data_IF_657690782838
#
_entry.id   IF_657690782838
#
_cell.length_a   1.000
_cell.length_b   1.000
_cell.length_c   1.000
_cell.angle_alpha   90.00
_cell.angle_beta   90.00
_cell.angle_gamma   90.00
#
_symmetry.space_group_name_H-M   'P 1'
#
loop_
_entity.id
_entity.type
_entity.pdbx_description
1 polymer ?
#
# COMPACT_ATOMS: atom_id res chain seq x y z
N UNK A 1 -7.52 2.58 -20.88
CA UNK A 1 -6.52 1.65 -20.01
C UNK A 1 -6.84 1.72 -18.60
N UNK A 2 -6.99 0.42 -17.90
CA UNK A 2 -7.13 -0.11 -16.19
C UNK A 2 -5.77 -0.74 -16.23
N UNK A 3 -5.90 -0.50 -15.09
CA UNK A 3 -4.84 -1.24 -13.81
C UNK A 3 -5.14 -2.08 -12.51
N UNK A 4 -5.16 -2.55 -12.16
CA UNK A 4 -5.20 -3.03 -10.73
C UNK A 4 -3.81 -3.83 -10.49
N UNK A 5 -3.45 -3.53 -8.70
CA UNK A 5 -2.15 -3.99 -8.67
C UNK A 5 -2.09 -4.43 -7.06
N UNK A 6 -1.56 -5.69 -6.90
CA UNK A 6 -1.11 -5.57 -5.04
C UNK A 6 0.14 -5.27 -4.95
N UNK A 7 0.14 -4.18 -3.62
CA UNK A 7 0.81 -2.90 -3.25
C UNK A 7 1.43 -3.41 -1.67
N UNK A 8 1.38 -5.01 -1.58
CA UNK A 8 2.06 -4.91 -0.10
C UNK A 8 3.13 -4.32 0.20
N UNK A 9 3.88 -4.46 1.13
CA UNK A 9 4.87 -3.28 1.92
C UNK A 9 6.23 -3.42 0.60
N UNK A 10 6.53 -4.96 0.65
CA UNK A 10 7.33 -5.67 0.00
C UNK A 10 7.00 -5.00 -1.48
N UNK A 11 6.06 -5.26 -1.95
CA UNK A 11 5.95 -4.86 -3.32
C UNK A 11 6.43 -3.54 -3.44
N UNK A 12 5.74 -2.61 -2.73
CA UNK A 12 5.44 -1.25 -2.81
C UNK A 12 6.96 -0.40 -2.33
N UNK A 13 7.58 -0.93 -1.90
CA UNK A 13 9.25 -1.10 -1.21
C UNK A 13 10.31 -1.31 -2.71
N UNK A 14 9.70 -2.86 -3.21
CA UNK A 14 10.50 -2.80 -4.90
C UNK A 14 9.99 -2.43 -6.09
N UNK A 15 9.52 -1.44 -5.74
CA UNK A 15 9.10 -0.69 -7.02
C UNK A 15 7.97 -1.03 -7.86
N UNK A 16 6.91 -1.28 -7.20
CA UNK A 16 5.77 -2.28 -8.04
C UNK A 16 5.12 -0.89 -8.62
N UNK A 17 5.02 -0.02 -8.03
CA UNK A 17 4.08 1.27 -8.26
C UNK A 17 4.95 2.17 -9.12
N UNK A 18 5.76 2.07 -9.58
CA UNK A 18 6.84 2.40 -10.41
C UNK A 18 6.66 2.03 -11.63
N UNK A 19 6.87 0.73 -11.57
CA UNK A 19 6.79 -0.31 -12.93
C UNK A 19 5.24 -0.24 -13.16
N UNK A 20 4.42 -0.35 -12.70
CA UNK A 20 2.85 -0.20 -12.96
C UNK A 20 2.88 1.18 -13.67
N UNK A 21 3.20 2.21 -13.51
CA UNK A 21 3.02 3.73 -14.29
C UNK A 21 3.78 3.42 -15.25
N UNK A 22 5.38 2.77 -15.53
CA UNK A 22 6.17 2.93 -16.51
C UNK A 22 5.50 1.82 -17.59
N UNK A 23 4.49 0.84 -17.28
CA UNK A 23 4.00 -0.24 -18.23
C UNK A 23 3.16 0.63 -18.74
N UNK A 24 1.32 1.63 -17.55
CA UNK A 24 0.79 2.17 -18.29
C UNK A 24 1.03 3.02 -19.25
N UNK A 25 2.34 3.67 -19.33
CA UNK A 25 2.97 5.15 -20.38
C UNK A 25 3.37 3.96 -21.12
N UNK A 26 4.30 2.96 -21.06
CA UNK A 26 4.17 1.96 -22.71
C UNK A 26 3.18 1.58 -23.68
N UNK A 27 1.81 1.09 -22.33
CA UNK A 27 0.74 0.82 -23.31
C UNK A 27 -0.04 2.14 -24.04
N UNK A 28 0.62 3.20 -24.16
CA UNK A 28 -0.06 4.45 -24.48
C UNK A 28 -1.18 5.21 -23.17
N UNK A 29 -0.63 5.11 -22.07
CA UNK A 29 -1.32 5.67 -21.04
C UNK A 29 -0.48 6.71 -20.34
N UNK A 30 -1.35 7.72 -20.23
CA UNK A 30 -1.20 9.66 -20.02
C UNK A 30 -1.32 9.56 -17.95
N UNK A 31 0.13 9.54 -17.74
CA UNK A 31 0.03 9.87 -16.32
C UNK A 31 -0.90 10.75 -15.76
N UNK A 32 -0.51 11.75 -16.53
CA UNK A 32 -0.94 13.18 -16.09
C UNK A 32 -2.32 13.08 -15.78
N UNK A 33 -3.18 12.12 -16.69
CA UNK A 33 -4.54 11.99 -16.83
C UNK A 33 -4.86 10.64 -15.79
N UNK A 34 -4.09 10.03 -15.05
CA UNK A 34 -4.39 8.44 -14.33
C UNK A 34 -4.75 9.21 -12.93
N UNK A 35 -6.22 8.32 -12.65
CA UNK A 35 -6.72 8.53 -11.44
C UNK A 35 -6.53 7.49 -10.87
N UNK A 36 -6.02 7.57 -9.25
CA UNK A 36 -5.33 6.30 -8.35
C UNK A 36 -6.46 5.76 -7.40
N UNK A 37 -7.48 4.96 -7.06
CA UNK A 37 -7.63 4.79 -5.67
C UNK A 37 -6.78 3.90 -5.27
N UNK A 38 -6.49 3.92 -4.02
CA UNK A 38 -5.90 2.68 -3.24
C UNK A 38 -6.81 2.12 -1.75
N UNK A 39 -6.75 0.87 -2.35
CA UNK A 39 -7.62 0.14 -1.63
C UNK A 39 -7.69 -0.15 -0.40
N UNK A 40 -8.45 -0.79 0.63
CA UNK A 40 -8.57 -1.24 2.23
C UNK A 40 -7.04 -2.15 2.24
N UNK A 41 -6.62 -1.46 2.85
CA UNK A 41 -5.36 -2.11 3.94
C UNK A 41 -5.43 -1.62 5.14
N UNK A 42 -4.11 -2.59 5.63
CA UNK A 42 -3.91 -1.96 7.26
C UNK A 42 -3.85 -0.91 7.75
N UNK A 43 -4.45 -0.18 8.78
CA UNK A 43 -4.06 1.03 9.22
C UNK A 43 -2.74 1.12 9.94
N UNK A 44 -2.02 2.18 10.14
CA UNK A 44 -1.15 2.47 10.63
C UNK A 44 -0.85 2.27 12.25
N UNK A 45 -2.01 2.31 12.74
CA UNK A 45 -2.29 2.02 14.54
C UNK A 45 -2.11 0.26 14.42
N UNK A 46 -2.66 -0.28 13.55
CA UNK A 46 -2.52 -1.55 13.59
C UNK A 46 -1.39 -2.27 12.81
N UNK A 47 -0.91 -1.29 12.25
CA UNK A 47 0.35 -1.80 11.52
C UNK A 47 1.91 -2.22 12.22
N UNK A 48 2.45 -2.60 13.36
CA UNK A 48 3.47 -2.65 14.18
C UNK A 48 4.19 -3.54 13.65
N UNK A 49 5.54 -2.63 12.85
CA UNK A 49 7.24 -3.63 12.62
C UNK A 49 7.88 -3.56 13.92
N UNK A 50 9.31 -4.34 13.28
CA UNK A 50 10.55 -4.18 14.06
C UNK A 50 11.35 -3.19 13.48
N UNK A 51 12.70 -3.14 13.99
CA UNK A 51 13.74 -1.77 13.56
C UNK A 51 14.48 -2.79 12.67
N UNK A 52 14.60 -4.17 12.42
CA UNK A 52 14.68 -4.14 10.88
C UNK A 52 13.77 -3.79 9.54
N UNK A 53 12.41 -4.03 9.67
CA UNK A 53 12.04 -3.58 8.82
C UNK A 53 12.16 -2.04 8.77
N UNK A 54 12.33 -0.96 9.90
CA UNK A 54 12.62 0.10 9.78
C UNK A 54 14.18 0.80 9.33
N UNK A 55 14.93 -0.11 9.86
CA UNK A 55 16.24 0.17 9.10
C UNK A 55 16.37 -0.20 7.46
N UNK A 56 15.56 -1.20 7.41
CA UNK A 56 15.76 -1.33 5.66
C UNK A 56 15.10 -0.13 4.69
N UNK A 57 13.66 0.64 5.51
CA UNK A 57 13.31 1.53 4.59
C UNK A 57 14.46 2.63 4.88
N UNK A 58 14.74 3.19 6.05
CA UNK A 58 15.78 4.40 6.43
C UNK A 58 17.21 4.00 5.21
N UNK A 59 17.34 2.54 5.04
CA UNK A 59 18.47 2.77 4.31
C UNK A 59 18.22 2.89 2.41
N UNK A 60 17.26 2.33 2.52
CA UNK A 60 16.86 2.97 0.94
C UNK A 60 16.43 5.16 0.83
N UNK A 61 16.10 5.33 1.86
CA UNK A 61 15.90 6.84 2.11
C UNK A 61 15.36 7.11 3.30
N UNK A 62 16.14 8.39 3.95
CA UNK A 62 16.35 9.29 5.07
C UNK A 62 14.56 9.49 5.29
N UNK A 63 13.98 9.74 4.07
CA UNK A 63 12.97 10.71 4.30
C UNK A 63 11.70 9.56 4.08
N UNK A 64 11.93 8.49 4.15
CA UNK A 64 10.86 7.33 5.10
C UNK A 64 10.52 7.79 6.02
N UNK A 65 11.66 8.23 7.06
CA UNK A 65 11.02 7.72 8.64
C UNK A 65 9.48 8.84 8.77
N UNK A 66 9.23 9.79 8.41
CA UNK A 66 7.69 10.41 8.17
C UNK A 66 6.41 9.26 8.12
N UNK A 67 7.17 7.91 7.77
CA UNK A 67 5.15 7.02 7.76
C UNK A 67 6.05 6.24 8.58
N UNK A 68 6.56 6.49 9.98
CA UNK A 68 6.93 5.58 11.20
C UNK A 68 6.67 6.64 12.20
N UNK A 69 5.82 5.88 13.33
CA UNK A 69 5.93 6.32 14.54
C UNK A 69 6.22 5.54 15.21
N UNK A 70 7.40 5.99 15.99
CA UNK A 70 8.10 5.17 17.65
C UNK A 70 7.20 4.60 18.61
N UNK A 71 7.16 3.55 18.66
CA UNK A 71 6.16 2.69 20.01
C UNK A 71 6.87 2.47 20.94
N UNK A 72 8.24 1.48 20.88
CA UNK A 72 8.94 1.50 21.58
C UNK A 72 10.64 1.43 21.31
N UNK A 73 11.31 0.90 21.75
CA UNK A 73 12.84 0.76 21.72
C UNK A 73 13.26 0.49 20.43
N UNK A 74 12.55 -0.48 19.78
CA UNK A 74 12.90 -1.33 18.75
C UNK A 74 11.77 -1.86 17.74
N UNK A 75 10.28 -0.93 18.17
CA UNK A 75 8.91 -1.26 17.65
C UNK A 75 8.65 0.32 17.30
N UNK A 76 7.72 0.31 15.49
CA UNK A 76 7.25 1.07 14.77
C UNK A 76 6.22 0.67 14.76
N UNK A 77 5.04 1.49 14.03
CA UNK A 77 4.03 1.75 13.79
C UNK A 77 4.19 2.18 12.30
N UNK A 78 4.21 1.40 10.62
CA UNK A 78 3.87 2.04 9.51
C UNK A 78 2.82 2.42 8.94
N UNK A 79 3.34 3.37 8.56
CA UNK A 79 1.89 3.65 7.41
C UNK A 79 1.90 3.84 5.98
N UNK A 80 1.38 2.42 5.76
CA UNK A 80 1.41 1.96 4.50
C UNK A 80 0.83 2.51 3.38
N UNK A 81 -0.29 3.27 3.53
CA UNK A 81 -1.14 3.85 2.60
C UNK A 81 -0.52 5.48 2.40
N UNK A 82 -0.07 6.04 2.92
CA UNK A 82 1.30 7.56 2.96
C UNK A 82 2.19 7.26 2.31
N UNK A 83 2.70 5.80 2.67
CA UNK A 83 3.93 5.68 1.78
C UNK A 83 3.72 5.25 0.19
N UNK A 84 2.26 4.43 -0.04
CA UNK A 84 2.01 4.28 -1.27
C UNK A 84 1.19 5.78 -1.78
N UNK A 85 0.29 6.34 -1.58
CA UNK A 85 0.29 7.74 -1.92
C UNK A 85 1.15 8.73 -2.24
N UNK A 86 2.45 8.75 -1.31
CA UNK A 86 3.73 9.63 -2.06
C UNK A 86 4.53 9.07 -3.14
N UNK A 87 4.40 7.89 -3.11
CA UNK A 87 4.56 7.08 -4.16
C UNK A 87 4.53 7.16 -5.78
N UNK A 88 3.12 7.69 -5.67
CA UNK A 88 2.52 8.47 -6.36
C UNK A 88 2.53 9.37 -6.44
N UNK A 89 2.28 10.15 -5.82
CA UNK A 89 2.36 11.84 -5.94
C UNK A 89 4.40 12.14 -6.28
N UNK A 90 4.97 11.26 -6.04
CA UNK A 90 6.23 11.58 -6.90
C UNK A 90 6.67 11.04 -7.88
N UNK A 91 5.42 9.87 -8.90
CA UNK A 91 5.67 10.09 -10.24
C UNK A 91 4.73 10.91 -11.09
N UNK A 92 4.32 12.06 -10.25
CA UNK A 92 3.00 13.01 -11.24
C UNK A 92 1.86 12.59 -11.14
N UNK A 93 1.32 11.43 -10.00
CA UNK A 93 -0.40 11.10 -10.53
C UNK A 93 -0.93 12.74 -9.30
N UNK A 94 -1.97 12.94 -10.19
CA UNK A 94 -2.39 14.59 -9.45
C UNK A 94 -3.75 13.83 -8.69
N UNK A 95 -4.72 12.78 -9.29
CA UNK A 95 -5.59 12.62 -8.44
C UNK A 95 -5.57 10.90 -7.85
N UNK A 96 -5.75 11.44 -6.71
CA UNK A 96 -5.36 9.72 -5.66
C UNK A 96 -6.21 10.06 -4.65
N UNK A 97 -7.39 8.64 -4.91
CA UNK A 97 -8.22 8.58 -3.80
C UNK A 97 -8.12 7.18 -3.06
N UNK A 98 -8.87 7.23 -1.86
CA UNK A 98 -8.09 6.53 -0.71
C UNK A 98 -9.81 6.00 -0.20
N UNK A 99 -9.50 4.51 -0.31
CA UNK A 99 -10.63 4.16 0.66
C UNK A 99 -9.85 3.58 2.35
N UNK A 100 -10.31 4.44 2.95
CA UNK A 100 -10.20 4.69 4.29
C UNK A 100 -10.52 3.65 5.40
N UNK A 101 -10.43 2.34 4.43
CA UNK A 101 -10.75 1.43 5.38
C UNK A 101 -9.84 0.66 5.96
N UNK A 102 -9.30 -0.24 7.50
CA UNK A 102 -8.67 -0.95 7.90
C UNK A 102 -9.44 -2.26 7.98
N UNK A 103 -8.35 -2.72 7.05
CA UNK A 103 -8.71 -4.51 6.87
C UNK A 103 -8.43 -5.22 8.13
N UNK A 104 -7.42 -4.78 8.94
CA UNK A 104 -6.92 -5.69 9.96
C UNK A 104 -8.26 -5.50 10.97
N UNK A 105 -8.90 -4.16 11.19
CA UNK A 105 -10.11 -4.44 12.28
C UNK A 105 -11.33 -4.16 11.37
N UNK A 106 -11.61 -4.36 10.43
CA UNK A 106 -12.98 -4.53 9.26
C UNK A 106 -13.07 -6.24 9.10
N UNK A 107 -13.38 -6.93 10.46
CA UNK A 107 -13.08 -8.70 10.35
C UNK A 107 -14.03 -9.07 9.32
N UNK A 108 -15.40 -8.86 9.70
CA UNK A 108 -16.68 -8.97 8.73
C UNK A 108 -16.64 -8.73 7.39
N UNK A 109 -15.41 -7.66 6.75
CA UNK A 109 -15.44 -7.41 5.76
C UNK A 109 -14.96 -7.83 4.94
N UNK A 110 -13.34 -7.94 5.51
CA UNK A 110 -11.62 -8.06 4.70
C UNK A 110 -11.12 -9.47 5.71
N UNK A 111 -10.49 -10.08 4.99
CA UNK A 111 -9.69 -10.83 5.31
C UNK A 111 -8.17 -9.93 5.36
N UNK A 112 -7.19 -9.97 6.50
CA UNK A 112 -6.08 -9.40 6.89
C UNK A 112 -5.66 -10.82 7.12
N UNK A 113 -4.18 -10.69 6.32
CA UNK A 113 -2.93 -11.84 6.52
C UNK A 113 -2.14 -11.28 8.25
N UNK A 114 -2.26 -9.84 9.04
CA UNK A 114 -1.51 -9.59 9.71
C UNK A 114 -2.59 -10.38 11.33
N UNK A 115 -3.98 -10.10 10.90
CA UNK A 115 -4.95 -10.63 12.15
C UNK A 115 -4.90 -12.09 12.05
N UNK A 116 -4.84 -13.18 10.68
CA UNK A 116 -4.46 -14.63 10.64
C UNK A 116 -3.45 -14.69 11.11
N UNK A 117 -2.25 -13.75 10.90
CA UNK A 117 -1.04 -14.46 11.81
C UNK A 117 -1.36 -14.42 13.37
N UNK A 118 -1.80 -13.24 14.24
CA UNK A 118 -2.03 -12.79 15.49
C UNK A 118 -3.15 -14.36 15.49
N UNK A 119 -3.86 -14.78 15.51
CA UNK A 119 -4.81 -15.52 15.95
C UNK A 119 -3.95 -17.01 15.35
N UNK A 120 -2.90 -17.26 14.74
CA UNK A 120 -2.23 -18.54 15.12
C UNK A 120 -3.18 -19.59 13.60
N UNK A 121 -3.40 -18.74 12.72
CA UNK A 121 -4.25 -19.64 11.78
C UNK A 121 -3.34 -19.95 10.22
N UNK A 122 -3.48 -21.30 10.43
CA UNK A 122 -2.92 -21.39 9.11
C UNK A 122 -1.95 -20.92 7.67
N UNK A 123 -4.07 -20.46 7.40
CA UNK A 123 -4.17 -19.75 5.86
C UNK A 123 -5.54 -19.00 6.25
N UNK A 124 -5.96 -17.77 5.39
CA UNK A 124 -6.69 -17.65 5.47
C UNK A 124 -7.32 -16.79 4.22
N UNK A 125 -8.62 -16.19 3.93
CA UNK A 125 -9.41 -15.98 2.49
C UNK A 125 -8.27 -14.79 2.29
N UNK A 126 -8.89 -14.58 1.09
CA UNK A 126 -8.19 -13.02 0.08
C UNK A 126 -9.54 -12.87 0.08
N UNK A 127 -9.26 -11.03 -0.14
CA UNK A 127 -9.81 -10.00 -0.92
C UNK A 127 -9.71 -9.97 -2.19
N UNK A 128 -10.46 -9.52 -3.02
CA UNK A 128 -10.34 -9.03 -4.55
C UNK A 128 -10.63 -8.19 -4.60
N UNK A 129 -9.49 -6.85 -5.43
CA UNK A 129 -10.12 -5.96 -5.99
C UNK A 129 -10.18 -6.09 -7.36
N UNK A 130 -11.16 -5.66 -8.08
CA UNK A 130 -11.38 -5.05 -9.75
C UNK A 130 -11.50 -3.91 -10.01
N UNK A 131 -11.82 -3.62 -11.50
CA UNK A 131 -11.36 -2.11 -12.05
C UNK A 131 -12.10 -2.45 -13.51
N UNK A 132 -12.95 -1.59 -14.27
CA UNK A 132 -13.20 -1.78 -15.29
C UNK A 132 -13.59 -0.59 -16.09
N UNK A 133 -13.87 -0.18 -17.32
CA UNK A 133 -13.38 0.75 -17.74
C UNK A 133 -15.44 0.62 -17.99
N UNK A 134 -16.13 1.63 -18.11
CA UNK A 134 -17.03 1.85 -18.59
C UNK A 134 -17.45 2.84 -19.56
N UNK A 135 -17.94 2.11 -20.77
CA UNK A 135 -18.46 3.06 -21.68
C UNK A 135 -19.55 4.26 -21.43
N UNK A 136 -19.01 5.34 -21.87
CA UNK A 136 -20.21 6.41 -21.25
C UNK A 136 -21.23 6.53 -22.87
#
# INVERSE_FOLDING_TARGET
IVGCIHAGWKGAFFGIIENTILKLSEMGGDKNKLAVTVGPCISQNNYEVKKDFYSNFMSQSKQNEKFFEKKGNETFRFNLRAYINIKFQDLGVQTIDNIAVDSFASESEYFSHRRAKKLGEDDYGRCISAIRKIAL
#
